data_IF_659593022741
#
_entry.id   IF_659593022741
#
_cell.length_a   1.000
_cell.length_b   1.000
_cell.length_c   1.000
_cell.angle_alpha   90.00
_cell.angle_beta   90.00
_cell.angle_gamma   90.00
#
_symmetry.space_group_name_H-M   'P 1'
#
loop_
_entity.id
_entity.type
_entity.pdbx_description
1 polymer ?
#
# COMPACT_ATOMS: atom_id res chain seq x y z
N UNK A 1 5.69 -22.09 -0.73
CA UNK A 1 6.11 -20.90 -1.91
C UNK A 1 5.53 -19.87 -1.44
N UNK A 2 6.25 -19.05 -1.18
CA UNK A 2 5.34 -17.56 -0.76
C UNK A 2 4.19 -17.42 -2.19
N UNK A 3 3.47 -17.38 -2.07
CA UNK A 3 2.07 -16.94 -3.06
C UNK A 3 2.25 -15.23 -2.93
N UNK A 4 3.45 -14.91 -3.84
CA UNK A 4 3.23 -13.29 -4.09
C UNK A 4 2.15 -13.20 -4.68
N UNK A 5 1.31 -12.61 -3.52
CA UNK A 5 -0.16 -12.17 -4.06
C UNK A 5 0.38 -11.34 -5.25
N UNK A 6 -0.55 -11.59 -6.27
CA UNK A 6 0.01 -10.09 -7.45
C UNK A 6 -0.43 -8.36 -7.26
N UNK A 7 -1.36 -8.12 -6.02
CA UNK A 7 -1.47 -7.42 -5.47
C UNK A 7 -0.33 -6.50 -4.77
N UNK A 8 0.58 -7.10 -3.82
CA UNK A 8 1.79 -6.37 -3.47
C UNK A 8 2.67 -5.97 -4.31
N UNK A 9 3.06 -7.05 -5.19
CA UNK A 9 3.86 -6.67 -6.40
C UNK A 9 3.01 -5.60 -7.74
N UNK A 10 1.83 -5.24 -7.84
CA UNK A 10 1.02 -4.29 -8.46
C UNK A 10 1.48 -2.80 -7.73
N UNK A 11 1.30 -2.87 -6.40
CA UNK A 11 1.34 -1.63 -5.34
C UNK A 11 3.00 -1.42 -5.90
N UNK A 12 3.96 -2.54 -5.35
CA UNK A 12 4.97 -1.11 -5.45
C UNK A 12 5.38 -1.29 -6.50
N UNK A 13 5.01 -1.61 -7.88
CA UNK A 13 5.30 -1.26 -9.20
C UNK A 13 4.50 0.08 -9.60
N UNK A 14 3.23 0.20 -8.76
CA UNK A 14 2.43 1.57 -9.19
C UNK A 14 3.13 2.84 -8.25
N UNK A 15 4.00 2.59 -6.87
CA UNK A 15 4.79 3.47 -6.75
C UNK A 15 5.97 3.82 -6.95
N UNK A 16 6.44 2.61 -7.25
CA UNK A 16 7.68 3.02 -8.17
C UNK A 16 8.01 4.05 -9.34
N UNK A 17 6.34 3.74 -10.26
CA UNK A 17 6.16 4.47 -11.19
C UNK A 17 5.33 5.34 -11.09
N UNK A 18 5.04 6.09 -9.79
CA UNK A 18 4.37 7.20 -9.59
C UNK A 18 2.88 6.76 -10.51
N UNK A 19 2.47 5.71 -10.33
CA UNK A 19 1.00 5.53 -11.12
C UNK A 19 -0.17 5.70 -9.96
N UNK A 20 -0.19 6.59 -9.92
CA UNK A 20 -1.63 7.93 -8.82
C UNK A 20 -2.76 6.26 -8.67
N UNK A 21 -3.09 7.18 -10.03
CA UNK A 21 -4.31 6.77 -10.27
C UNK A 21 -5.08 5.03 -10.41
N UNK A 22 -3.44 4.04 -10.89
CA UNK A 22 -3.81 2.69 -10.35
C UNK A 22 -3.59 2.39 -9.26
N UNK A 23 -2.49 3.10 -8.35
CA UNK A 23 -2.70 2.88 -6.53
C UNK A 23 -3.96 3.20 -6.26
N UNK A 24 -4.76 4.33 -6.62
CA UNK A 24 -5.87 4.32 -5.65
C UNK A 24 -6.82 3.01 -6.19
N UNK A 25 -7.07 3.13 -7.59
CA UNK A 25 -8.64 2.04 -7.68
C UNK A 25 -7.76 0.51 -7.15
N UNK A 26 -6.30 0.08 -6.63
CA UNK A 26 -5.66 -0.92 -6.03
C UNK A 26 -6.13 -1.17 -4.48
N UNK A 27 -6.63 -0.02 -4.12
CA UNK A 27 -6.88 0.41 -2.53
C UNK A 27 -8.34 -0.20 -2.32
N UNK A 28 -8.98 -0.46 -1.18
CA UNK A 28 -10.15 -0.11 -0.89
C UNK A 28 -10.56 1.26 -0.31
N UNK A 29 -11.44 1.58 -0.35
CA UNK A 29 -12.04 2.95 0.33
C UNK A 29 -12.05 3.05 1.74
N UNK A 30 -11.64 1.97 2.73
CA UNK A 30 -11.59 2.16 3.72
C UNK A 30 -9.40 1.07 3.97
N UNK A 31 -8.91 1.33 3.05
CA UNK A 31 -7.08 1.28 3.17
C UNK A 31 -7.11 1.31 4.63
N UNK A 32 -6.14 1.09 5.90
CA UNK A 32 -5.24 1.32 6.61
C UNK A 32 -4.07 1.31 6.52
N UNK A 33 -2.85 1.97 6.02
CA UNK A 33 -1.99 2.37 6.35
C UNK A 33 -1.31 2.60 7.35
N UNK A 34 -0.33 1.44 7.51
CA UNK A 34 0.67 1.95 8.87
C UNK A 34 2.25 1.64 8.42
N UNK A 35 2.47 3.57 8.07
CA UNK A 35 3.78 3.83 7.98
C UNK A 35 5.18 3.44 8.49
N UNK A 36 6.43 3.16 8.04
CA UNK A 36 7.63 2.86 8.63
C UNK A 36 7.77 3.79 9.94
N UNK A 37 7.31 4.79 10.16
CA UNK A 37 7.34 6.01 11.58
C UNK A 37 6.08 5.79 12.28
N UNK A 38 5.54 4.54 12.18
CA UNK A 38 4.38 4.13 13.24
C UNK A 38 3.13 5.16 12.78
N UNK A 39 2.78 6.12 11.75
CA UNK A 39 2.10 6.22 11.79
C UNK A 39 0.58 5.76 10.58
N UNK A 40 -0.57 6.20 10.83
CA UNK A 40 -1.57 5.37 10.39
C UNK A 40 -2.51 6.48 9.47
N UNK A 41 -2.81 5.77 8.62
CA UNK A 41 -3.42 6.78 7.19
C UNK A 41 -4.72 5.71 6.86
N UNK A 42 -5.55 6.58 6.63
CA UNK A 42 -6.89 6.04 6.45
C UNK A 42 -7.71 6.65 4.98
N UNK A 43 -7.80 5.32 4.34
CA UNK A 43 -8.60 5.88 2.62
C UNK A 43 -7.30 6.33 1.99
N UNK A 44 -7.38 5.97 0.21
CA UNK A 44 -6.55 6.11 -0.42
C UNK A 44 -5.72 7.34 -0.63
N UNK A 45 -6.42 8.50 0.03
CA UNK A 45 -5.85 9.37 -0.57
C UNK A 45 -4.84 10.67 0.31
N UNK A 46 -5.04 9.44 1.71
CA UNK A 46 -4.17 10.13 2.78
C UNK A 46 -2.47 9.14 2.54
N UNK A 47 -3.29 8.24 2.49
CA UNK A 47 -1.90 7.19 1.19
C UNK A 47 -1.02 7.74 0.18
N UNK A 48 -1.92 8.30 -0.74
CA UNK A 48 -1.34 8.90 -2.00
C UNK A 48 -0.54 10.44 -1.42
N UNK A 49 -0.93 10.75 -0.71
CA UNK A 49 -0.51 12.18 -0.12
C UNK A 49 0.85 11.53 0.69
N UNK A 50 0.75 11.07 1.58
CA UNK A 50 2.26 10.56 2.10
C UNK A 50 2.85 9.84 1.10
N UNK A 51 2.49 9.33 0.48
CA UNK A 51 4.25 8.50 -0.64
C UNK A 51 4.64 8.92 -1.80
N UNK A 52 3.79 10.52 -1.64
CA UNK A 52 4.14 11.59 -2.96
C UNK A 52 5.72 12.37 -2.33
N UNK A 53 5.33 12.47 -0.24
CA UNK A 53 6.55 13.26 0.25
C UNK A 53 7.39 12.03 0.35
N UNK A 54 7.01 10.79 0.60
CA UNK A 54 7.91 9.46 1.03
C UNK A 54 7.72 8.77 0.59
N UNK A 55 8.25 7.79 0.22
CA UNK A 55 8.01 6.67 -0.94
C UNK A 55 8.18 5.30 -0.04
N UNK A 56 7.59 4.12 0.21
CA UNK A 56 7.90 3.21 1.32
C UNK A 56 9.26 2.50 1.14
N UNK A 57 9.62 1.93 2.04
CA UNK A 57 11.21 1.44 2.32
C UNK A 57 11.43 0.32 1.37
N UNK A 58 9.94 -0.79 1.08
CA UNK A 58 9.98 -1.97 0.46
C UNK A 58 9.04 -2.21 0.37
N UNK A 59 8.81 -4.13 0.20
CA UNK A 59 7.94 -4.61 0.65
C UNK A 59 7.32 -4.28 2.01
N UNK A 60 6.33 -5.04 2.58
CA UNK A 60 5.41 -4.78 3.55
C UNK A 60 6.13 -5.38 4.48
N UNK A 61 5.63 -5.37 5.83
CA UNK A 61 5.94 -6.44 7.09
C UNK A 61 4.14 -7.18 6.69
N UNK A 62 3.21 -6.97 6.57
CA UNK A 62 2.06 -7.34 6.78
C UNK A 62 1.30 -6.59 5.59
N UNK A 63 0.46 -7.30 4.90
CA UNK A 63 -0.95 -6.29 4.23
C UNK A 63 -1.22 -7.80 3.88
N UNK A 64 -3.10 -7.51 3.79
CA UNK A 64 -3.73 -7.91 3.32
C UNK A 64 -4.94 -7.11 2.57
N UNK A 65 -5.45 -8.59 1.57
CA UNK A 65 -6.28 -8.21 0.77
C UNK A 65 -8.10 -8.39 0.95
N UNK A 66 -8.94 -7.62 0.50
CA UNK A 66 -10.23 -8.07 0.46
C UNK A 66 -10.91 -9.18 -0.23
N UNK A 67 -11.99 -9.23 -0.08
CA UNK A 67 -12.54 -10.29 -1.24
C UNK A 67 -12.66 -9.93 -2.64
N UNK A 68 -13.01 -8.26 -2.90
CA UNK A 68 -12.58 -7.77 -3.84
C UNK A 68 -11.34 -7.65 -4.86
N UNK A 69 -10.35 -8.20 -4.53
CA UNK A 69 -9.08 -7.97 -4.26
C UNK A 69 -8.22 -6.86 -4.39
N UNK A 70 -8.74 -5.68 -3.53
CA UNK A 70 -8.11 -4.91 -3.28
C UNK A 70 -7.12 -4.92 -1.65
N UNK A 71 -6.45 -3.64 -1.55
CA UNK A 71 -5.45 -3.56 -0.62
C UNK A 71 -6.22 -2.92 0.78
N UNK A 72 -6.51 -3.97 1.48
CA UNK A 72 -7.21 -2.95 2.85
C UNK A 72 -6.65 -2.79 4.05
N UNK A 73 -5.25 -3.02 4.26
CA UNK A 73 -4.19 -3.30 5.19
C UNK A 73 -2.71 -3.41 4.60
N UNK A 74 -2.50 -2.48 5.39
CA UNK A 74 -0.78 -2.43 4.82
C UNK A 74 0.36 -1.95 5.98
N UNK A 75 1.34 -2.82 6.51
CA UNK A 75 1.85 -2.52 7.49
C UNK A 75 3.31 -2.40 6.91
N UNK A 76 4.48 -1.20 7.12
CA UNK A 76 5.32 -0.92 6.43
C UNK A 76 6.50 -1.76 7.36
N UNK A 77 7.39 -2.39 6.91
CA UNK A 77 9.08 -2.69 7.77
C UNK A 77 9.15 -2.02 8.61
N UNK A 78 9.22 -1.22 9.96
CA UNK A 78 10.09 -0.50 10.34
C UNK A 78 11.74 -1.15 9.88
N UNK A 79 12.09 0.40 9.97
CA UNK A 79 13.51 0.53 9.44
C UNK A 79 14.47 0.76 11.06
#
# INVERSE_FOLDING_TARGET
MAEQVPAVGNILSYIERRDWARLEQAMAPHVHWTTAVEEDLFGPAEVIASLRVDPVPGPPAFHEVGEDGRLVRWVDKMG
#
